data_IF_047830373775
#
_entry.id   IF_047830373775
#
_cell.length_a   1.000
_cell.length_b   1.000
_cell.length_c   1.000
_cell.angle_alpha   90.00
_cell.angle_beta   90.00
_cell.angle_gamma   90.00
#
_symmetry.space_group_name_H-M   'P 1'
#
loop_
_entity.id
_entity.type
_entity.pdbx_description
1 polymer ?
#
# COMPACT_ATOMS: atom_id res chain seq x y z
N UNK A 1 -56.89 -0.23 -7.28
CA UNK A 1 -57.30 -1.76 -7.12
C UNK A 1 -56.02 -2.28 -7.94
N UNK A 2 -55.30 -2.71 -7.02
CA UNK A 2 -54.62 -4.39 -7.51
C UNK A 2 -53.60 -5.11 -6.46
N UNK A 3 -54.07 -6.18 -6.23
CA UNK A 3 -53.59 -6.79 -5.20
C UNK A 3 -52.83 -7.74 -5.95
N UNK A 4 -51.11 -7.56 -5.11
CA UNK A 4 -50.26 -9.09 -5.80
C UNK A 4 -49.83 -9.52 -4.28
N UNK A 5 -50.65 -10.37 -4.34
CA UNK A 5 -50.48 -11.84 -3.48
C UNK A 5 -48.88 -12.26 -3.54
N UNK A 6 -48.57 -11.97 -2.14
CA UNK A 6 -47.19 -12.80 -2.22
C UNK A 6 -46.97 -13.76 -1.62
N UNK A 7 -46.19 -14.98 -2.93
CA UNK A 7 -46.32 -16.18 -2.88
C UNK A 7 -45.12 -16.58 -2.02
N UNK A 8 -45.06 -17.12 -0.33
CA UNK A 8 -44.13 -17.87 0.18
C UNK A 8 -43.68 -19.52 -0.02
N UNK A 9 -42.29 -19.55 -0.18
CA UNK A 9 -41.80 -20.52 -0.67
C UNK A 9 -41.13 -21.30 0.71
N UNK A 10 -41.24 -22.50 1.02
CA UNK A 10 -41.00 -23.62 1.83
C UNK A 10 -39.95 -23.86 2.26
N UNK A 11 -39.40 -23.78 3.67
CA UNK A 11 -38.06 -23.84 4.46
C UNK A 11 -38.11 -25.58 4.24
N UNK A 12 -36.93 -26.38 3.27
CA UNK A 12 -36.21 -27.72 3.80
C UNK A 12 -35.56 -27.82 4.83
N UNK A 13 -36.30 -28.78 5.56
CA UNK A 13 -35.25 -29.42 7.15
C UNK A 13 -34.46 -30.22 6.63
N UNK A 14 -33.01 -29.84 6.78
CA UNK A 14 -31.75 -30.89 6.72
C UNK A 14 -32.21 -31.72 8.00
N UNK A 15 -32.18 -32.53 7.91
CA UNK A 15 -31.79 -34.02 8.57
C UNK A 15 -30.53 -34.03 9.42
N UNK A 16 -29.83 -34.13 10.50
CA UNK A 16 -29.02 -34.27 11.09
C UNK A 16 -28.83 -36.05 10.97
N UNK A 17 -27.96 -36.60 10.24
CA UNK A 17 -27.45 -38.15 10.52
C UNK A 17 -26.51 -38.03 11.15
N UNK A 18 -26.58 -38.86 12.37
CA UNK A 18 -25.65 -39.16 13.55
C UNK A 18 -24.77 -40.72 12.87
N UNK A 19 -23.86 -40.66 12.54
CA UNK A 19 -23.22 -42.07 12.57
C UNK A 19 -21.78 -41.96 13.66
N UNK A 20 -22.34 -43.11 14.50
CA UNK A 20 -21.78 -43.89 15.62
C UNK A 20 -20.86 -44.77 15.20
N UNK A 21 -19.30 -44.88 15.47
CA UNK A 21 -18.73 -45.64 15.03
C UNK A 21 -17.97 -46.28 16.63
N UNK A 22 -18.31 -47.04 16.89
CA UNK A 22 -17.86 -47.97 18.11
C UNK A 22 -16.64 -48.67 17.68
N UNK A 23 -14.97 -48.71 18.09
CA UNK A 23 -14.13 -49.65 17.97
C UNK A 23 -13.73 -49.68 19.53
N UNK A 24 -13.34 -50.84 19.98
CA UNK A 24 -12.94 -51.69 21.36
C UNK A 24 -11.68 -52.11 21.27
N UNK A 25 -10.43 -51.96 21.86
CA UNK A 25 -9.82 -52.93 22.70
C UNK A 25 -8.22 -52.66 21.84
N UNK A 26 -7.19 -52.29 22.35
CA UNK A 26 -6.91 -53.43 23.51
C UNK A 26 -5.75 -52.52 24.68
N UNK A 27 -5.63 -53.04 25.96
CA UNK A 27 -4.58 -52.76 26.62
C UNK A 27 -3.65 -53.51 26.53
N UNK A 28 -1.94 -53.27 26.86
CA UNK A 28 -0.70 -54.09 26.98
C UNK A 28 0.23 -52.95 28.31
N UNK A 29 -0.15 -53.47 29.02
CA UNK A 29 0.88 -53.19 30.04
C UNK A 29 2.28 -54.28 29.99
N UNK A 30 3.38 -53.56 29.89
CA UNK A 30 4.74 -53.51 30.31
C UNK A 30 5.75 -52.86 31.11
N UNK A 31 5.28 -53.59 32.47
CA UNK A 31 6.70 -52.80 34.03
C UNK A 31 7.80 -53.55 33.49
N UNK A 32 8.96 -52.70 33.50
CA UNK A 32 10.17 -53.00 33.83
C UNK A 32 10.93 -52.36 34.61
N UNK A 33 11.10 -53.25 35.96
CA UNK A 33 11.93 -51.82 36.71
C UNK A 33 13.21 -52.47 36.41
N UNK A 34 13.87 -51.43 36.68
CA UNK A 34 15.60 -51.52 36.51
C UNK A 34 16.28 -49.97 37.75
N UNK A 35 16.58 -50.67 39.03
CA UNK A 35 17.74 -49.84 39.99
C UNK A 35 19.01 -49.85 38.76
N UNK A 36 19.45 -48.79 38.73
CA UNK A 36 20.93 -48.54 39.76
C UNK A 36 21.58 -47.98 39.11
N UNK A 37 21.96 -46.98 40.21
CA UNK A 37 23.51 -46.44 41.23
C UNK A 37 24.08 -45.18 40.15
N UNK A 38 24.16 -43.98 41.26
CA UNK A 38 25.04 -42.85 41.57
C UNK A 38 26.17 -43.13 40.36
N UNK A 39 25.95 -41.43 39.61
CA UNK A 39 27.50 -40.98 38.69
C UNK A 39 27.22 -39.55 38.52
N UNK A 40 27.61 -38.87 39.76
CA UNK A 40 27.73 -37.04 39.31
C UNK A 40 28.53 -36.68 38.51
N UNK A 41 27.87 -36.20 37.89
CA UNK A 41 28.78 -34.87 36.53
C UNK A 41 27.67 -34.04 36.89
N UNK A 42 28.08 -32.95 37.50
CA UNK A 42 27.31 -31.48 37.30
C UNK A 42 27.88 -30.71 36.13
N UNK A 43 26.93 -31.02 34.90
CA UNK A 43 26.88 -30.08 33.94
C UNK A 43 26.37 -28.99 33.51
N UNK A 44 26.66 -28.20 34.35
CA UNK A 44 26.52 -26.76 34.39
C UNK A 44 25.59 -26.41 32.42
N UNK A 45 24.26 -26.63 32.71
CA UNK A 45 23.59 -26.71 31.33
C UNK A 45 23.24 -24.85 31.54
N UNK A 46 24.00 -24.34 30.42
CA UNK A 46 24.11 -23.11 30.25
C UNK A 46 22.51 -23.35 29.95
N UNK A 47 21.26 -22.88 30.72
CA UNK A 47 19.92 -22.57 29.89
C UNK A 47 20.10 -21.20 29.09
N UNK A 48 20.81 -21.50 27.85
CA UNK A 48 20.15 -20.12 26.58
C UNK A 48 18.62 -20.06 26.97
N UNK A 49 18.41 -19.24 27.84
CA UNK A 49 17.00 -18.70 27.38
C UNK A 49 17.25 -17.91 25.66
N UNK A 50 16.02 -18.50 25.44
CA UNK A 50 15.74 -18.32 23.77
C UNK A 50 14.89 -16.62 24.53
N UNK A 51 15.57 -15.90 24.39
CA UNK A 51 14.94 -14.55 24.31
C UNK A 51 14.19 -14.61 23.22
N UNK A 52 13.05 -14.98 22.89
CA UNK A 52 11.98 -14.59 22.12
C UNK A 52 12.15 -12.97 21.85
N UNK A 53 12.74 -12.55 21.01
CA UNK A 53 12.86 -10.98 21.01
C UNK A 53 11.00 -11.06 20.33
N UNK A 54 10.86 -10.17 21.44
CA UNK A 54 9.61 -9.51 20.55
C UNK A 54 9.71 -8.66 20.10
N UNK A 55 8.66 -10.17 18.45
CA UNK A 55 9.04 -8.91 17.47
C UNK A 55 7.48 -7.31 17.69
N UNK A 56 7.83 -6.02 17.60
CA UNK A 56 7.23 -5.19 17.30
C UNK A 56 6.32 -4.99 16.61
N UNK A 57 4.97 -4.88 16.57
CA UNK A 57 3.82 -5.34 16.10
C UNK A 57 3.33 -3.49 15.08
N UNK A 58 3.62 -3.96 13.62
CA UNK A 58 3.50 -2.32 13.11
C UNK A 58 2.10 -2.53 12.68
N UNK A 59 1.06 -1.57 12.23
CA UNK A 59 0.12 -1.44 11.82
C UNK A 59 0.50 -0.22 10.95
N UNK A 60 0.52 0.10 9.36
CA UNK A 60 0.48 0.68 8.37
C UNK A 60 -0.76 1.10 7.70
N UNK A 61 -1.40 2.21 7.72
CA UNK A 61 -2.79 2.59 6.79
C UNK A 61 -2.79 1.94 5.51
N UNK A 62 -1.54 2.19 4.90
CA UNK A 62 -1.89 1.37 3.06
C UNK A 62 -0.55 0.85 2.40
N UNK A 63 -0.34 0.32 1.37
CA UNK A 63 0.89 -0.28 0.83
C UNK A 63 2.35 0.12 1.42
N UNK A 64 2.08 1.38 0.08
CA UNK A 64 3.56 1.70 0.84
C UNK A 64 4.43 2.12 2.08
N UNK A 65 3.74 2.39 2.90
CA UNK A 65 3.71 2.58 4.47
C UNK A 65 4.06 0.66 5.64
N UNK A 66 3.32 0.03 4.51
CA UNK A 66 3.78 -1.14 5.06
C UNK A 66 4.94 -1.94 4.23
N UNK A 67 5.09 -1.93 2.90
CA UNK A 67 6.13 -2.10 2.17
C UNK A 67 7.68 -1.72 2.81
N UNK A 68 7.63 -0.26 3.35
CA UNK A 68 8.34 0.24 3.76
C UNK A 68 8.96 -0.12 5.59
N UNK A 69 7.89 -0.21 6.12
CA UNK A 69 8.14 -1.25 7.38
C UNK A 69 8.71 -2.42 7.06
N UNK A 70 8.44 -3.31 5.97
CA UNK A 70 8.95 -4.27 6.26
C UNK A 70 10.33 -4.64 5.74
N UNK A 71 10.27 -3.76 4.62
CA UNK A 71 12.05 -3.07 4.24
C UNK A 71 12.97 -3.18 5.33
N UNK A 72 12.38 -1.77 6.58
CA UNK A 72 13.19 -1.31 7.20
C UNK A 72 13.49 -2.23 8.40
N UNK A 73 12.18 -2.66 9.26
CA UNK A 73 11.89 -3.99 10.10
C UNK A 73 12.76 -5.03 10.21
N UNK A 74 12.49 -5.46 8.79
CA UNK A 74 13.34 -6.65 8.77
C UNK A 74 12.68 -7.65 9.88
N UNK A 75 13.24 -8.87 10.12
CA UNK A 75 12.65 -10.22 10.82
C UNK A 75 12.13 -9.36 12.20
N UNK A 76 12.29 -8.39 12.86
CA UNK A 76 12.18 -7.68 13.93
C UNK A 76 10.45 -7.02 13.91
N UNK A 77 9.96 -7.15 12.94
CA UNK A 77 8.36 -6.46 12.88
C UNK A 77 8.03 -7.34 12.42
N UNK A 78 6.50 -7.30 12.85
CA UNK A 78 5.26 -7.96 12.07
C UNK A 78 4.27 -7.02 11.56
N UNK A 79 4.42 -6.54 10.41
CA UNK A 79 3.15 -5.67 9.66
C UNK A 79 2.22 -6.09 9.28
N UNK A 80 1.22 -5.45 9.81
CA UNK A 80 -0.12 -4.93 9.19
C UNK A 80 -0.62 -3.75 8.55
N UNK A 81 -0.60 -4.27 7.59
CA UNK A 81 -1.13 -3.38 6.49
C UNK A 81 -3.06 -2.99 6.54
N UNK A 82 -3.62 -1.84 6.18
CA UNK A 82 -5.26 -2.01 7.10
C UNK A 82 -5.85 -2.05 5.75
N UNK A 83 -5.50 -1.34 4.88
CA UNK A 83 -6.39 -1.02 3.68
C UNK A 83 -5.76 -2.41 2.95
N UNK A 84 -7.19 -3.46 2.32
CA UNK A 84 -6.72 -4.68 1.40
C UNK A 84 -6.33 -5.13 0.47
N UNK A 85 -5.63 -5.56 0.13
CA UNK A 85 -4.92 -6.24 -1.11
C UNK A 85 -6.00 -5.98 -2.32
N UNK A 86 -5.84 -5.06 -3.22
CA UNK A 86 -6.52 -4.70 -4.59
C UNK A 86 -7.71 -3.75 -4.36
N UNK A 87 -7.39 -3.25 -3.27
CA UNK A 87 -8.60 -1.52 -2.25
C UNK A 87 -7.73 -0.59 -2.54
N UNK A 88 -9.07 0.71 -3.30
CA UNK A 88 -8.20 1.57 -3.84
C UNK A 88 -8.84 2.73 -1.95
N UNK A 89 -7.37 3.40 -1.94
CA UNK A 89 -6.65 3.52 0.13
C UNK A 89 -8.05 4.82 0.19
N UNK A 90 -7.78 5.58 -1.21
CA UNK A 90 -8.48 7.15 -0.68
C UNK A 90 -9.46 7.71 -0.13
N UNK A 91 -10.73 6.55 -0.64
CA UNK A 91 -11.97 6.49 0.15
C UNK A 91 -11.86 5.59 1.72
N UNK A 92 -11.28 4.80 1.50
CA UNK A 92 -11.02 3.30 2.57
C UNK A 92 -11.49 4.14 4.13
N UNK A 93 -11.64 3.38 5.00
CA UNK A 93 -12.41 3.94 6.16
C UNK A 93 -11.61 3.03 7.22
N UNK A 94 -11.29 3.23 8.62
CA UNK A 94 -10.58 2.33 9.02
C UNK A 94 -12.04 1.67 10.41
N UNK A 95 -12.32 0.02 10.28
CA UNK A 95 -13.45 -0.44 10.92
C UNK A 95 -13.40 0.37 12.40
N UNK A 96 -13.81 -0.27 13.41
CA UNK A 96 -13.71 -0.44 14.94
C UNK A 96 -12.91 -1.70 15.42
N UNK A 97 -12.53 -2.32 14.64
CA UNK A 97 -11.43 -3.71 14.60
C UNK A 97 -9.91 -2.98 14.38
N UNK A 98 -9.82 -2.68 12.95
CA UNK A 98 -8.91 -1.75 13.04
C UNK A 98 -8.44 -0.71 13.86
N UNK A 99 -8.95 0.18 13.67
CA UNK A 99 -8.77 1.18 15.24
C UNK A 99 -8.12 0.22 16.65
N UNK A 100 -9.08 -1.24 17.09
CA UNK A 100 -8.06 -1.68 18.10
C UNK A 100 -7.04 -2.44 17.51
N UNK A 101 -6.77 -2.58 16.29
CA UNK A 101 -5.00 -3.01 16.24
C UNK A 101 -4.47 -2.30 16.05
N UNK A 102 -4.92 -0.63 15.42
CA UNK A 102 -4.07 0.26 15.96
C UNK A 102 -3.37 0.61 17.50
N UNK A 103 -4.02 0.96 18.19
CA UNK A 103 -4.41 1.01 19.51
C UNK A 103 -3.32 0.30 20.08
N UNK A 104 -3.41 -1.30 19.73
CA UNK A 104 -2.50 -2.47 20.51
C UNK A 104 -1.25 -2.97 19.63
N UNK A 105 -0.70 -1.72 18.79
CA UNK A 105 -0.05 -1.72 17.62
C UNK A 105 1.70 -1.07 18.64
N UNK A 106 2.76 -1.29 18.67
CA UNK A 106 3.93 -1.06 18.82
C UNK A 106 4.12 0.81 18.16
N UNK A 107 4.05 0.46 16.66
CA UNK A 107 3.65 1.48 16.10
C UNK A 107 2.96 2.03 14.78
N UNK A 108 2.55 2.60 14.98
CA UNK A 108 1.28 3.00 13.82
C UNK A 108 1.99 4.48 12.57
N UNK A 109 1.94 3.77 11.34
CA UNK A 109 2.24 4.21 10.73
C UNK A 109 1.63 4.71 9.23
N UNK A 110 1.63 6.19 9.03
CA UNK A 110 0.83 6.81 7.96
C UNK A 110 1.34 7.66 7.25
N UNK A 111 0.82 7.60 6.26
CA UNK A 111 1.78 8.89 4.75
C UNK A 111 1.45 10.13 5.30
N UNK A 112 0.12 10.61 5.80
CA UNK A 112 -0.04 12.02 6.02
C UNK A 112 -0.32 12.52 4.94
N UNK A 113 -0.21 14.18 4.60
CA UNK A 113 -0.05 14.79 3.74
C UNK A 113 -2.12 14.94 2.85
N UNK A 114 -2.76 14.69 3.95
CA UNK A 114 -4.07 14.58 3.56
C UNK A 114 -4.68 13.18 2.98
N UNK A 115 -3.77 12.15 2.85
CA UNK A 115 -4.27 10.74 2.26
C UNK A 115 -5.22 10.17 3.24
N UNK A 116 -5.17 10.40 4.25
CA UNK A 116 -5.48 9.54 5.49
C UNK A 116 -6.55 10.46 5.68
N UNK A 117 -7.99 10.90 5.55
CA UNK A 117 -8.73 11.55 6.46
C UNK A 117 -9.57 10.95 7.49
N UNK A 118 -9.41 9.81 8.05
CA UNK A 118 -9.49 9.55 9.15
C UNK A 118 -8.46 9.16 10.05
N UNK A 119 -7.32 9.53 10.01
CA UNK A 119 -6.15 9.63 11.19
C UNK A 119 -6.63 10.26 12.07
N UNK A 120 -6.52 11.39 11.66
CA UNK A 120 -6.37 12.87 13.40
C UNK A 120 -7.66 12.50 14.41
N UNK A 121 -8.74 11.83 13.84
CA UNK A 121 -9.66 11.33 14.11
C UNK A 121 -9.40 9.71 15.58
N UNK A 122 -8.70 8.93 14.18
CA UNK A 122 -8.25 7.86 15.19
C UNK A 122 -6.59 8.17 16.29
N UNK A 123 -6.03 9.08 15.81
CA UNK A 123 -4.90 9.26 16.96
C UNK A 123 -5.53 10.11 18.10
N UNK A 124 -7.11 10.92 18.06
CA UNK A 124 -7.44 10.94 19.47
C UNK A 124 -8.42 10.32 20.16
N UNK A 125 -8.38 9.35 19.56
CA UNK A 125 -9.35 7.98 20.60
C UNK A 125 -8.19 7.23 20.93
N UNK A 126 -7.16 7.01 20.08
CA UNK A 126 -6.03 5.81 21.16
C UNK A 126 -4.90 6.57 22.38
N UNK A 127 -4.04 5.81 22.94
CA UNK A 127 -3.12 6.14 23.98
C UNK A 127 -1.88 6.49 23.17
N UNK A 128 -1.56 7.48 22.41
CA UNK A 128 -0.20 7.36 22.10
C UNK A 128 1.01 7.79 22.90
N UNK A 129 0.97 7.36 23.94
CA UNK A 129 2.03 7.16 24.68
C UNK A 129 2.41 6.06 24.77
N UNK A 130 1.52 4.88 24.40
CA UNK A 130 1.57 3.75 24.01
C UNK A 130 2.02 3.55 22.60
N UNK A 131 1.89 3.66 21.76
CA UNK A 131 1.96 3.31 20.13
C UNK A 131 2.93 4.61 19.81
N UNK A 132 4.11 3.89 19.34
CA UNK A 132 5.03 4.98 18.46
C UNK A 132 4.07 5.48 17.13
N UNK A 133 3.61 6.52 17.17
CA UNK A 133 3.29 7.28 16.29
C UNK A 133 3.98 8.00 14.97
N UNK A 134 4.22 7.53 13.59
CA UNK A 134 4.52 7.90 12.46
C UNK A 134 3.89 8.44 11.53
N UNK A 135 4.14 9.73 10.99
CA UNK A 135 3.57 10.59 10.41
C UNK A 135 5.26 10.33 8.87
N UNK A 136 4.68 9.28 7.83
CA UNK A 136 5.84 8.80 6.91
C UNK A 136 6.34 10.24 5.91
N UNK A 137 5.59 11.44 5.61
CA UNK A 137 6.19 12.48 4.66
C UNK A 137 6.02 13.65 5.73
N UNK A 138 6.79 13.51 7.27
CA UNK A 138 7.27 14.38 8.22
C UNK A 138 8.09 15.03 7.63
N UNK A 139 8.59 16.33 7.41
CA UNK A 139 9.95 16.90 6.55
C UNK A 139 9.92 17.17 5.52
N UNK A 140 9.28 16.35 4.31
CA UNK A 140 9.36 16.36 3.32
C UNK A 140 8.12 18.03 2.89
N UNK A 141 8.64 18.00 1.76
CA UNK A 141 8.12 19.38 1.07
C UNK A 141 7.20 19.23 0.30
N UNK A 142 5.71 19.60 1.14
CA UNK A 142 4.33 19.06 0.55
C UNK A 142 4.38 20.07 -1.08
N UNK A 143 3.52 19.53 -1.96
CA UNK A 143 2.85 19.58 -3.01
C UNK A 143 1.48 20.15 -2.85
N UNK A 144 1.45 20.93 -3.39
CA UNK A 144 -0.53 21.64 -3.23
C UNK A 144 -0.87 20.77 -3.92
N UNK A 145 -2.15 20.41 -3.76
CA UNK A 145 -3.49 19.99 -4.80
C UNK A 145 -3.91 20.63 -5.85
N UNK A 146 -4.20 19.99 -6.51
CA UNK A 146 -4.50 21.35 -7.91
C UNK A 146 -5.99 21.57 -7.74
N UNK A 147 -6.19 22.95 -7.42
CA UNK A 147 -7.56 23.31 -7.55
C UNK A 147 -8.54 22.67 -8.60
N UNK A 148 -9.54 22.07 -8.32
CA UNK A 148 -10.55 21.77 -8.85
C UNK A 148 -10.86 22.87 -9.29
N UNK A 149 -11.30 22.54 -10.87
CA UNK A 149 -12.54 23.64 -11.72
C UNK A 149 -14.20 23.55 -10.60
N UNK A 150 -14.49 24.63 -10.14
CA UNK A 150 -15.83 24.99 -9.30
C UNK A 150 -16.82 24.37 -9.97
N UNK A 151 -16.73 23.92 -11.62
CA UNK A 151 -17.85 23.36 -11.87
C UNK A 151 -17.91 21.88 -12.45
N UNK A 152 -16.83 21.13 -11.63
CA UNK A 152 -16.88 19.57 -11.68
C UNK A 152 -17.35 19.34 -10.00
N UNK A 153 -18.63 18.99 -9.58
CA UNK A 153 -19.23 19.17 -8.49
C UNK A 153 -18.72 18.61 -7.29
N UNK A 154 -19.30 19.18 -6.24
CA UNK A 154 -18.58 18.99 -5.02
C UNK A 154 -18.66 17.85 -4.22
N UNK A 155 -17.14 17.68 -4.72
CA UNK A 155 -16.47 16.54 -3.99
C UNK A 155 -15.45 16.84 -3.18
N UNK A 156 -15.90 17.20 -1.48
CA UNK A 156 -14.93 17.61 -0.14
C UNK A 156 -13.92 16.82 -0.21
N UNK A 157 -13.15 16.09 -1.01
CA UNK A 157 -12.20 14.99 -0.68
C UNK A 157 -11.00 15.63 -0.91
N UNK A 158 -10.69 16.98 -1.62
CA UNK A 158 -9.31 17.52 -2.20
C UNK A 158 -8.75 18.24 -0.99
N UNK A 159 -7.77 17.53 -0.08
CA UNK A 159 -6.97 17.76 1.03
C UNK A 159 -6.42 19.29 0.30
N UNK A 160 -5.50 19.83 0.91
CA UNK A 160 -5.00 20.95 1.31
C UNK A 160 -3.40 20.80 0.08
N UNK A 161 -3.22 19.40 0.05
CA UNK A 161 -1.88 18.98 -0.37
C UNK A 161 -2.23 17.53 -1.42
N UNK A 162 -1.36 17.17 -2.69
CA UNK A 162 -1.40 15.96 -3.21
C UNK A 162 -0.27 14.82 -1.95
N UNK A 163 -1.18 14.16 -1.91
CA UNK A 163 -0.85 12.94 -1.10
C UNK A 163 0.14 12.26 -1.44
N UNK A 164 0.29 12.11 -2.98
CA UNK A 164 1.33 10.63 -3.84
C UNK A 164 2.89 10.94 -3.37
N UNK A 165 3.41 11.29 -2.59
CA UNK A 165 4.47 12.21 -2.13
C UNK A 165 5.57 10.62 -2.43
N UNK A 166 5.33 9.40 -2.11
CA UNK A 166 5.98 7.86 -2.05
C UNK A 166 6.47 7.95 -4.24
N UNK A 167 5.53 8.42 -4.86
CA UNK A 167 5.66 8.53 -5.95
C UNK A 167 7.32 9.07 -6.38
N UNK A 168 7.62 10.11 -5.91
CA UNK A 168 9.17 10.36 -6.01
C UNK A 168 10.03 9.58 -5.41
N UNK A 169 11.35 9.01 -5.79
CA UNK A 169 11.94 8.04 -5.50
C UNK A 169 12.66 8.76 -4.33
N UNK A 170 12.80 9.90 -4.20
CA UNK A 170 13.59 11.09 -3.12
C UNK A 170 12.80 11.02 -2.08
N UNK A 171 11.93 11.50 -2.20
CA UNK A 171 10.98 11.37 -1.20
C UNK A 171 10.58 10.23 -0.82
N UNK A 172 10.17 9.02 -1.04
CA UNK A 172 10.29 7.75 -0.40
C UNK A 172 11.31 6.99 0.21
N UNK A 173 12.17 8.18 -0.10
CA UNK A 173 13.72 7.71 0.63
C UNK A 173 13.56 8.03 1.73
N UNK A 174 13.39 9.38 2.65
CA UNK A 174 12.75 10.43 3.10
C UNK A 174 11.67 9.70 3.96
N UNK A 175 10.81 9.43 3.73
CA UNK A 175 9.95 8.75 4.43
C UNK A 175 10.49 7.34 4.79
N UNK A 176 10.90 6.46 4.45
CA UNK A 176 11.95 5.40 4.57
C UNK A 176 12.81 5.98 6.07
N UNK A 177 12.87 6.90 5.77
CA UNK A 177 14.01 7.11 7.11
C UNK A 177 13.20 7.84 8.17
N UNK A 178 12.12 8.12 8.12
CA UNK A 178 11.13 8.47 8.92
C UNK A 178 10.36 7.25 9.69
N UNK A 179 10.33 5.86 8.87
CA UNK A 179 9.89 4.43 9.37
C UNK A 179 11.07 4.20 10.44
N UNK A 180 12.82 4.63 9.70
CA UNK A 180 13.50 4.00 10.46
C UNK A 180 13.66 4.48 12.02
N UNK A 181 13.43 5.89 11.94
CA UNK A 181 13.57 6.81 13.31
C UNK A 181 12.13 6.33 14.44
N UNK A 182 11.30 5.33 13.87
CA UNK A 182 10.26 4.92 14.59
C UNK A 182 10.02 3.90 15.34
N UNK A 183 11.03 3.03 14.16
CA UNK A 183 11.05 1.82 14.55
C UNK A 183 12.48 1.55 15.93
N UNK A 184 13.24 2.56 15.54
CA UNK A 184 14.29 2.86 17.05
C UNK A 184 13.63 3.12 17.95
N UNK A 185 12.36 4.09 17.57
CA UNK A 185 12.07 4.96 18.87
C UNK A 185 11.40 3.52 20.03
N UNK A 186 11.05 2.97 19.06
CA UNK A 186 9.69 1.38 19.56
C UNK A 186 10.97 0.86 20.24
N UNK A 187 11.52 0.14 19.12
CA UNK A 187 12.61 -0.86 19.68
C UNK A 187 14.11 -0.13 19.68
N UNK A 188 14.47 -0.09 20.32
CA UNK A 188 16.02 0.83 20.63
C UNK A 188 17.49 -0.51 20.50
N UNK A 189 16.26 -1.69 21.21
CA UNK A 189 17.77 -2.77 20.99
C UNK A 189 18.17 -3.39 19.62
N UNK A 190 17.32 -3.21 18.67
CA UNK A 190 17.35 -3.72 16.96
C UNK A 190 17.97 -2.51 16.25
N UNK A 191 18.34 -1.39 17.18
CA UNK A 191 18.61 0.19 16.10
C UNK A 191 19.56 -0.24 15.42
N UNK A 192 21.02 -0.87 15.68
CA UNK A 192 21.73 -1.59 14.57
C UNK A 192 21.46 -2.47 13.12
N UNK A 193 20.10 -3.01 13.28
CA UNK A 193 19.76 -4.11 12.28
C UNK A 193 18.80 -3.06 11.60
N UNK A 194 17.89 -2.32 12.38
CA UNK A 194 16.88 -0.96 11.64
C UNK A 194 17.97 -0.43 10.86
N UNK A 195 19.24 0.72 10.95
CA UNK A 195 20.10 1.00 10.57
C UNK A 195 20.54 0.28 9.06
N UNK A 196 20.88 -0.65 9.49
CA UNK A 196 21.50 -1.79 8.59
C UNK A 196 20.36 -1.67 6.94
N UNK A 197 19.43 -2.16 7.52
CA UNK A 197 18.25 -2.28 6.71
C UNK A 197 17.91 -1.14 5.83
N UNK A 198 17.72 -0.43 6.52
CA UNK A 198 17.47 1.48 5.92
C UNK A 198 18.47 1.51 5.14
N UNK A 199 19.99 1.31 5.17
CA UNK A 199 20.81 1.62 4.45
C UNK A 199 21.13 1.05 3.12
N UNK A 200 20.46 -0.25 3.47
CA UNK A 200 20.30 -1.16 2.15
C UNK A 200 19.43 -0.59 1.37
N UNK A 201 18.36 -0.24 1.89
CA UNK A 201 16.96 0.46 0.80
C UNK A 201 17.28 1.56 0.65
N UNK A 202 17.73 2.36 1.33
CA UNK A 202 18.47 3.61 0.79
C UNK A 202 19.35 3.52 -0.60
N UNK A 203 20.23 2.90 -0.46
CA UNK A 203 21.17 2.55 -1.99
C UNK A 203 20.25 2.24 -2.80
N UNK A 204 18.96 1.68 -2.53
CA UNK A 204 18.24 0.90 -4.03
C UNK A 204 17.18 2.06 -4.41
N UNK A 205 16.92 3.07 -3.67
CA UNK A 205 16.02 3.70 -3.66
C UNK A 205 16.83 4.97 -4.30
N UNK A 206 18.11 5.30 -3.89
CA UNK A 206 18.96 6.01 -4.96
C UNK A 206 19.34 5.61 -6.33
N UNK A 207 19.68 4.21 -6.41
CA UNK A 207 19.66 3.47 -7.85
C UNK A 207 18.37 3.79 -8.54
N UNK A 208 16.90 3.93 -7.76
CA UNK A 208 15.90 3.88 -8.81
C UNK A 208 15.90 5.50 -9.22
N UNK A 209 15.98 6.08 -8.29
CA UNK A 209 16.12 8.25 -8.49
C UNK A 209 17.16 7.75 -10.11
N UNK A 210 18.38 7.60 -9.75
CA UNK A 210 19.30 7.92 -10.54
C UNK A 210 18.71 7.00 -12.26
N UNK A 211 18.28 5.96 -11.98
CA UNK A 211 17.31 5.40 -13.02
C UNK A 211 16.61 6.54 -13.71
N UNK A 212 15.76 6.77 -12.90
CA UNK A 212 14.68 7.45 -13.71
C UNK A 212 15.08 8.73 -14.12
N UNK A 213 15.91 9.82 -13.55
CA UNK A 213 16.56 10.45 -14.04
C UNK A 213 17.53 10.23 -15.54
N UNK A 214 18.30 9.59 -15.46
CA UNK A 214 19.07 8.69 -16.62
C UNK A 214 17.92 8.40 -17.84
N UNK A 215 17.29 8.02 -17.75
CA UNK A 215 15.93 6.94 -18.69
C UNK A 215 15.05 8.52 -19.28
N UNK A 216 14.57 8.96 -18.06
CA UNK A 216 13.60 10.41 -18.88
C UNK A 216 14.29 11.67 -18.88
N UNK A 217 15.58 11.77 -18.91
CA UNK A 217 15.90 12.99 -19.38
C UNK A 217 15.84 12.80 -20.94
N UNK A 218 15.88 11.21 -21.46
CA UNK A 218 16.65 11.40 -23.02
C UNK A 218 15.20 11.06 -23.73
N UNK A 219 13.93 10.79 -23.14
CA UNK A 219 12.58 10.46 -23.91
C UNK A 219 12.30 12.15 -24.67
N UNK A 220 11.44 11.85 -25.46
CA UNK A 220 10.92 13.15 -26.63
C UNK A 220 9.68 14.06 -26.43
N UNK A 221 8.94 12.91 -25.41
CA UNK A 221 7.74 13.42 -24.59
C UNK A 221 8.13 13.93 -23.46
N UNK A 222 7.10 15.19 -22.57
CA UNK A 222 7.35 15.25 -21.79
C UNK A 222 6.03 15.38 -21.31
N UNK A 223 4.75 14.88 -22.03
CA UNK A 223 3.33 14.97 -21.34
C UNK A 223 2.79 13.58 -21.42
N UNK A 224 2.44 13.18 -19.68
CA UNK A 224 1.67 11.97 -19.51
C UNK A 224 -0.01 12.16 -19.16
N UNK A 225 -0.91 11.39 -19.86
CA UNK A 225 -2.35 11.20 -19.52
C UNK A 225 -2.65 10.35 -18.37
N UNK A 226 -2.98 10.26 -17.29
CA UNK A 226 -2.84 9.36 -16.39
C UNK A 226 -4.42 9.15 -15.55
N UNK A 227 -4.73 8.32 -14.90
CA UNK A 227 -6.10 7.81 -14.68
C UNK A 227 -6.75 8.52 -13.76
N UNK A 228 -5.88 9.17 -12.54
CA UNK A 228 -5.80 9.99 -11.71
C UNK A 228 -4.68 10.96 -11.62
N UNK A 229 -5.24 12.16 -10.26
CA UNK A 229 -3.93 13.04 -10.19
C UNK A 229 -2.74 12.88 -9.31
N UNK A 230 -1.93 11.24 -9.13
CA UNK A 230 -1.32 10.98 -8.35
C UNK A 230 0.56 11.53 -8.61
N UNK A 231 0.18 11.91 -10.20
CA UNK A 231 2.10 11.72 -10.41
C UNK A 231 2.86 12.98 -10.19
N UNK A 232 2.17 13.82 -9.44
CA UNK A 232 2.59 15.21 -9.46
C UNK A 232 3.89 15.63 -9.25
N UNK A 233 4.26 14.70 -7.37
CA UNK A 233 5.61 14.63 -7.14
C UNK A 233 7.04 14.24 -8.18
N UNK A 234 6.31 12.83 -9.02
CA UNK A 234 7.32 12.39 -9.86
C UNK A 234 7.39 13.23 -11.13
N UNK A 235 6.49 14.20 -11.63
CA UNK A 235 6.64 14.80 -12.52
C UNK A 235 7.46 16.62 -12.28
N UNK A 236 7.00 16.51 -11.29
CA UNK A 236 8.08 17.52 -10.74
C UNK A 236 9.40 17.68 -10.47
N UNK A 237 9.90 16.21 -10.16
CA UNK A 237 10.98 16.02 -10.13
C UNK A 237 11.90 15.50 -11.51
N UNK A 238 11.19 14.77 -12.36
CA UNK A 238 11.71 14.59 -13.96
C UNK A 238 11.19 15.51 -14.73
N UNK A 239 10.72 16.36 -14.45
CA UNK A 239 10.22 17.71 -15.38
C UNK A 239 9.43 16.98 -16.25
N UNK A 240 8.00 16.45 -16.20
CA UNK A 240 6.77 15.46 -17.15
C UNK A 240 5.72 16.67 -16.74
N UNK A 241 4.88 16.90 -17.44
CA UNK A 241 3.54 17.38 -17.29
C UNK A 241 2.61 16.48 -17.06
N UNK A 242 1.59 15.85 -16.26
CA UNK A 242 0.83 15.28 -16.41
C UNK A 242 -0.70 16.12 -16.76
N UNK A 243 -1.22 14.83 -17.30
CA UNK A 243 -2.48 15.28 -17.58
C UNK A 243 -4.07 14.48 -16.96
N UNK A 244 -4.71 14.41 -15.55
CA UNK A 244 -5.14 13.26 -15.22
C UNK A 244 -6.48 13.66 -15.72
N UNK A 245 -7.25 12.50 -15.70
CA UNK A 245 -8.76 12.41 -16.04
C UNK A 245 -9.71 12.21 -14.89
N UNK A 246 -9.06 12.22 -13.93
CA UNK A 246 -9.96 12.33 -12.25
C UNK A 246 -8.80 13.65 -11.89
N UNK A 247 -9.33 13.93 -10.61
CA UNK A 247 -8.79 15.10 -9.62
C UNK A 247 -8.41 14.07 -8.91
N UNK A 248 -8.17 14.26 -7.45
CA UNK A 248 -7.19 13.33 -6.43
C UNK A 248 -8.30 11.94 -6.01
N UNK A 249 -9.45 12.38 -6.17
CA UNK A 249 -10.86 11.05 -6.13
C UNK A 249 -10.16 10.16 -7.41
N UNK A 250 -9.59 9.13 -7.26
CA UNK A 250 -9.32 8.14 -8.36
C UNK A 250 -10.23 7.49 -9.02
N UNK A 251 -11.86 7.24 -8.04
CA UNK A 251 -12.96 6.57 -8.92
C UNK A 251 -14.19 7.58 -9.54
N UNK A 252 -13.49 9.07 -9.44
CA UNK A 252 -14.42 9.82 -9.81
C UNK A 252 -14.82 9.98 -11.07
N UNK A 253 -15.43 10.59 -11.98
CA UNK A 253 -15.92 10.54 -13.32
C UNK A 253 -15.62 11.96 -14.17
N UNK A 254 -15.14 11.72 -15.05
CA UNK A 254 -14.59 13.22 -15.72
C UNK A 254 -16.23 13.91 -16.55
N UNK A 255 -16.66 15.17 -16.20
CA UNK A 255 -17.67 15.37 -16.89
C UNK A 255 -17.20 16.08 -18.77
N UNK A 256 -18.19 16.12 -19.37
CA UNK A 256 -18.27 16.24 -20.57
C UNK A 256 -16.88 17.29 -20.97
N UNK A 257 -16.70 18.25 -20.26
CA UNK A 257 -16.12 19.57 -21.27
C UNK A 257 -14.73 19.08 -20.15
N UNK A 258 -14.07 18.33 -19.34
CA UNK A 258 -12.95 18.13 -18.68
C UNK A 258 -12.56 16.90 -19.98
N UNK A 259 -13.66 16.07 -20.14
CA UNK A 259 -13.06 14.88 -21.54
C UNK A 259 -13.27 15.12 -23.05
N UNK A 260 -13.30 17.16 -23.34
CA UNK A 260 -12.81 17.18 -24.48
C UNK A 260 -11.37 17.64 -24.27
N UNK A 261 -11.44 18.60 -23.11
CA UNK A 261 -9.91 18.74 -22.64
C UNK A 261 -8.85 18.13 -22.56
N UNK A 262 -9.00 16.96 -22.03
CA UNK A 262 -8.02 15.95 -22.20
C UNK A 262 -7.60 15.43 -23.55
N UNK A 263 -8.94 15.49 -24.81
CA UNK A 263 -8.92 14.66 -26.16
C UNK A 263 -7.81 15.82 -26.53
N UNK A 264 -7.89 17.23 -26.28
CA UNK A 264 -7.44 18.32 -27.03
C UNK A 264 -6.11 18.41 -26.47
N UNK A 265 -5.93 18.09 -25.35
CA UNK A 265 -4.53 17.87 -24.64
C UNK A 265 -3.39 16.71 -25.24
N UNK A 266 -4.11 15.97 -25.51
CA UNK A 266 -3.81 14.35 -26.12
C UNK A 266 -3.26 14.77 -27.40
N UNK A 267 -4.03 15.40 -28.46
CA UNK A 267 -3.54 16.03 -29.62
C UNK A 267 -2.82 16.76 -29.96
N UNK A 268 -2.78 18.11 -29.08
CA UNK A 268 -1.68 19.25 -29.07
C UNK A 268 -0.42 18.69 -28.71
N UNK A 269 -0.09 17.69 -27.76
CA UNK A 269 0.98 16.79 -27.29
C UNK A 269 1.23 16.23 -27.62
N UNK A 270 0.70 15.47 -28.65
CA UNK A 270 1.27 14.31 -29.44
C UNK A 270 1.02 12.91 -28.73
N UNK A 271 0.45 13.29 -27.25
CA UNK A 271 0.23 11.68 -26.78
C UNK A 271 -0.29 10.55 -27.55
N UNK A 272 0.34 9.44 -27.40
CA UNK A 272 -0.14 7.86 -28.16
C UNK A 272 -0.53 7.11 -26.49
N UNK A 273 -0.30 7.42 -25.61
CA UNK A 273 -0.26 6.29 -24.60
C UNK A 273 -1.45 7.05 -23.62
N UNK A 274 -2.46 6.50 -23.40
CA UNK A 274 -3.30 7.19 -21.75
C UNK A 274 -2.76 5.78 -21.40
N UNK A 275 -2.96 6.35 -19.50
CA UNK A 275 -2.34 5.47 -18.34
C UNK A 275 -3.64 5.11 -17.68
N UNK A 276 -4.13 4.30 -17.64
CA UNK A 276 -4.97 3.79 -16.67
C UNK A 276 -4.58 2.63 -15.13
N UNK A 277 -5.35 2.63 -14.28
CA UNK A 277 -4.79 1.73 -13.13
C UNK A 277 -5.32 0.35 -12.91
N UNK A 278 -4.63 -0.31 -12.07
CA UNK A 278 -4.83 -1.29 -11.89
C UNK A 278 -6.15 -1.77 -10.33
N UNK A 279 -6.59 -0.91 -10.02
CA UNK A 279 -7.71 -0.71 -8.44
C UNK A 279 -8.55 0.11 -8.96
N UNK A 280 -9.03 1.13 -10.08
CA UNK A 280 -10.34 1.50 -10.63
C UNK A 280 -10.17 0.96 -11.41
N UNK A 281 -11.36 1.24 -12.16
CA UNK A 281 -11.96 1.02 -13.46
C UNK A 281 -11.71 1.42 -14.66
N UNK A 282 -10.76 0.93 -15.48
CA UNK A 282 -10.27 1.68 -16.56
C UNK A 282 -11.33 2.30 -17.36
N UNK A 283 -12.30 2.24 -17.81
CA UNK A 283 -13.53 2.17 -18.65
C UNK A 283 -13.26 3.88 -19.60
N UNK A 284 -13.01 4.47 -18.42
CA UNK A 284 -13.00 5.75 -19.07
C UNK A 284 -11.60 6.09 -19.69
N UNK A 285 -10.02 5.96 -18.92
CA UNK A 285 -9.24 5.58 -19.68
C UNK A 285 -9.35 4.87 -21.09
N UNK A 286 -9.82 3.82 -20.88
CA UNK A 286 -9.70 3.40 -22.48
C UNK A 286 -10.72 3.94 -23.63
N UNK A 287 -11.71 4.86 -23.28
CA UNK A 287 -12.29 5.41 -24.34
C UNK A 287 -12.02 6.81 -24.54
N UNK A 288 -11.38 7.10 -23.98
CA UNK A 288 -10.32 8.30 -24.60
C UNK A 288 -9.37 7.98 -25.45
N UNK A 289 -8.51 6.65 -25.16
CA UNK A 289 -7.79 5.71 -26.12
C UNK A 289 -7.87 5.69 -27.05
N UNK A 290 -9.29 5.17 -27.23
CA UNK A 290 -10.05 4.50 -28.32
C UNK A 290 -10.61 5.75 -29.36
N UNK A 291 -11.26 7.02 -28.59
CA UNK A 291 -12.27 8.40 -28.93
C UNK A 291 -10.20 8.85 -29.76
N UNK A 292 -9.06 8.96 -29.45
CA UNK A 292 -7.96 9.17 -29.71
C UNK A 292 -6.65 8.93 -30.73
N UNK A 293 -7.49 7.36 -30.58
CA UNK A 293 -6.45 6.45 -31.70
C UNK A 293 -4.96 6.18 -30.67
N UNK A 294 -4.63 6.44 -29.45
CA UNK A 294 -4.10 6.31 -28.44
C UNK A 294 -3.78 5.08 -27.55
N UNK A 295 -2.70 4.07 -27.32
CA UNK A 295 -2.74 3.00 -26.61
C UNK A 295 -3.20 3.31 -24.84
N UNK A 296 -3.83 2.02 -24.35
CA UNK A 296 -3.95 2.48 -23.23
C UNK A 296 -3.06 1.05 -22.03
N UNK A 297 -2.50 1.48 -21.67
CA UNK A 297 -1.23 0.78 -20.95
C UNK A 297 -1.59 1.40 -19.66
N UNK A 298 -1.56 0.21 -18.58
CA UNK A 298 -1.49 0.25 -17.11
C UNK A 298 -0.29 0.95 -16.27
N UNK A 299 -0.25 1.86 -15.51
CA UNK A 299 0.71 2.77 -14.99
C UNK A 299 0.15 2.74 -13.58
N UNK A 300 0.80 2.12 -12.75
CA UNK A 300 0.74 1.82 -11.25
C UNK A 300 0.82 2.86 -9.92
N UNK A 301 0.10 3.63 -9.54
CA UNK A 301 0.33 4.76 -8.98
C UNK A 301 1.06 4.10 -7.42
N UNK A 302 1.18 2.89 -6.84
CA UNK A 302 1.67 2.12 -6.27
C UNK A 302 0.69 2.32 -4.65
N UNK A 303 -0.17 2.65 -4.73
CA UNK A 303 -1.59 2.63 -3.52
C UNK A 303 -1.51 1.67 -3.00
N UNK A 304 -1.52 -0.14 -3.81
CA UNK A 304 -2.34 -1.09 -3.49
C UNK A 304 -1.49 -2.16 -4.53
N UNK A 305 -1.68 -2.90 -3.87
CA UNK A 305 -1.31 -4.29 -5.03
C UNK A 305 -1.84 -5.13 -5.06
N UNK A 306 -2.83 -5.91 -6.08
CA UNK A 306 -3.40 -6.77 -5.85
C UNK A 306 -2.98 -8.23 -5.45
N UNK A 307 -3.91 -9.22 -4.86
CA UNK A 307 -3.41 -10.34 -4.43
C UNK A 307 -2.30 -11.12 -5.70
N UNK A 308 -2.62 -11.58 -6.66
CA UNK A 308 -1.72 -11.64 -7.56
C UNK A 308 -0.40 -10.77 -7.75
N UNK A 309 -0.08 -9.83 -7.81
CA UNK A 309 0.87 -9.24 -7.75
C UNK A 309 1.91 -9.24 -6.28
N UNK A 310 0.98 -9.46 -5.22
CA UNK A 310 1.85 -9.68 -4.00
C UNK A 310 2.13 -11.44 -3.95
N UNK A 311 1.59 -12.21 -4.58
CA UNK A 311 2.08 -13.83 -4.78
C UNK A 311 2.88 -13.66 -5.61
N UNK A 312 3.08 -12.66 -6.81
CA UNK A 312 4.31 -12.78 -8.13
C UNK A 312 6.00 -12.20 -7.20
N UNK A 313 5.36 -11.74 -5.66
CA UNK A 313 6.78 -10.85 -5.21
C UNK A 313 6.87 -9.77 -6.00
N UNK A 314 5.99 -9.10 -6.48
CA UNK A 314 6.17 -7.50 -6.82
C UNK A 314 6.27 -6.96 -5.26
N UNK A 315 6.67 -5.50 -5.66
CA UNK A 315 7.23 -4.84 -4.29
C UNK A 315 7.39 -3.51 -4.88
N UNK A 316 7.66 -2.69 -3.92
CA UNK A 316 7.38 -0.84 -4.48
C UNK A 316 8.32 -0.84 -5.68
N UNK A 317 9.81 -1.08 -5.35
CA UNK A 317 10.68 -0.89 -6.22
C UNK A 317 10.14 -1.77 -7.41
N UNK A 318 10.25 -2.78 -7.60
CA UNK A 318 9.81 -3.90 -8.73
C UNK A 318 8.36 -2.34 -9.55
N UNK A 319 7.57 -2.25 -8.87
CA UNK A 319 6.63 -1.81 -9.45
C UNK A 319 6.68 -0.40 -9.79
N UNK A 320 7.24 0.18 -9.02
CA UNK A 320 8.20 1.40 -10.10
C UNK A 320 9.39 1.54 -11.02
N UNK A 321 10.13 0.30 -10.81
CA UNK A 321 11.26 0.11 -12.20
C UNK A 321 9.82 -0.28 -13.51
N UNK A 322 9.01 -0.62 -13.16
CA UNK A 322 8.52 -1.10 -14.32
C UNK A 322 7.31 -0.05 -14.85
N UNK A 323 7.01 1.21 -13.93
CA UNK A 323 6.42 2.18 -14.35
C UNK A 323 7.42 2.81 -14.88
N UNK A 324 8.86 2.51 -14.65
CA UNK A 324 9.52 3.52 -16.00
C UNK A 324 9.78 3.28 -17.25
N UNK A 325 9.98 1.74 -17.20
CA UNK A 325 9.91 1.00 -18.52
C UNK A 325 8.44 1.63 -19.58
N UNK A 326 7.53 1.20 -18.78
CA UNK A 326 6.61 1.76 -19.45
C UNK A 326 6.47 3.65 -19.95
N UNK A 327 6.61 4.11 -18.81
CA UNK A 327 7.02 5.72 -19.05
C UNK A 327 7.96 6.29 -20.45
N UNK A 328 9.13 5.62 -20.51
CA UNK A 328 10.03 5.28 -21.18
C UNK A 328 9.61 4.88 -22.66
N UNK A 329 8.88 3.86 -23.07
CA UNK A 329 7.93 3.35 -23.92
C UNK A 329 7.21 4.06 -24.41
N UNK A 330 6.50 5.14 -24.24
CA UNK A 330 4.80 5.77 -24.10
C UNK A 330 5.64 6.79 -24.69
N UNK A 331 6.92 7.57 -23.53
CA UNK A 331 7.06 9.23 -23.87
C UNK A 331 8.21 9.28 -25.31
N UNK A 332 8.68 7.97 -26.41
CA UNK A 332 9.34 7.45 -27.16
C UNK A 332 8.29 7.54 -28.24
N UNK A 333 7.20 7.09 -28.41
CA UNK A 333 6.26 6.82 -29.32
C UNK A 333 6.39 7.95 -30.37
N UNK A 334 6.20 7.96 -31.41
CA UNK A 334 6.22 9.16 -32.48
C UNK A 334 4.78 9.11 -32.93
#
# INVERSE_FOLDING_TARGET
MYNRIFKRRPRRRLTRRRCLTTCIGAALVFSVLGLTACGGNTSAQTGGADTASDTVNVVASFYPMADFAQKVGGSHVKVTNLVPAGTEPHEWEPSPSDVRQIQASDVFIYNGADMEGWVDDTLESIDTSKTTVCKASDGITLRMAAKEDESAGEHELAGEHDPHVWLSPKNAKAELKNLERALIKADPDNKADYQTNYKKYAEKFDELDEQYQNELSKVKGRSIVVSHEAYGYLCDEFGLTQMPITGMDAEGEPNAKTMAQIVQFIKDNNVKTVFGEDLVSQKVAKTIADETGAECVQLNPVEGLTDKQLEAGEDYLTVMRDNLDKLVKALNQE
#
